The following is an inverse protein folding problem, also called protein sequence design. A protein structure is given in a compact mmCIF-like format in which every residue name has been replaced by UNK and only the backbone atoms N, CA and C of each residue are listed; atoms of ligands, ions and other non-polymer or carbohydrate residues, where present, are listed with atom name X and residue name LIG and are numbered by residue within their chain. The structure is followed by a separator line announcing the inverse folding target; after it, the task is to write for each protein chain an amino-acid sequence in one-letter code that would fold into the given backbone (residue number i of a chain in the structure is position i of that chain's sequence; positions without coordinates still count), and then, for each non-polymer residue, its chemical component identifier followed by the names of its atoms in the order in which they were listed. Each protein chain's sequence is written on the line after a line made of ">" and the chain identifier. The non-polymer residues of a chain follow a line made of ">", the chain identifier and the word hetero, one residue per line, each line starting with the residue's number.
data_IF_998902592543
#
_entry.id   IF_998902592543
#
_cell.length_a   1.000
_cell.length_b   1.000
_cell.length_c   1.000
_cell.angle_alpha   90.00
_cell.angle_beta   90.00
_cell.angle_gamma   90.00
#
_symmetry.space_group_name_H-M   'P 1'
#
loop_
_entity.id
_entity.type
_entity.pdbx_description
1 polymer ?
#
# COMPACT_ATOMS: atom_id res chain seq x y z
N UNK A 1 -34.67 -21.91 98.58
CA UNK A 1 -36.51 -21.70 98.44
C UNK A 1 -35.75 -19.95 98.34
N UNK A 2 -36.82 -18.71 97.71
CA UNK A 2 -38.07 -19.42 96.59
C UNK A 2 -37.75 -18.69 95.20
N UNK A 3 -37.75 -18.45 94.17
CA UNK A 3 -39.44 -18.29 93.03
C UNK A 3 -39.84 -16.75 93.06
N UNK A 4 -39.68 -16.21 91.79
CA UNK A 4 -40.57 -15.60 91.21
C UNK A 4 -40.52 -14.95 89.94
N UNK A 5 -40.81 -15.67 88.98
CA UNK A 5 -41.81 -15.56 88.10
C UNK A 5 -41.73 -14.20 87.61
N UNK A 6 -41.24 -14.40 86.00
CA UNK A 6 -42.77 -13.78 85.19
C UNK A 6 -42.97 -12.39 84.67
N UNK A 7 -42.29 -11.64 83.64
CA UNK A 7 -43.37 -10.67 82.76
C UNK A 7 -42.92 -10.59 81.49
N UNK A 8 -42.90 -11.59 80.53
CA UNK A 8 -43.37 -10.95 79.37
C UNK A 8 -43.71 -9.86 78.74
N UNK A 9 -42.97 -8.71 78.25
CA UNK A 9 -43.76 -7.83 77.39
C UNK A 9 -42.86 -7.87 76.08
N UNK A 10 -43.58 -7.80 75.17
CA UNK A 10 -43.54 -7.74 73.98
C UNK A 10 -43.32 -6.46 73.29
N UNK A 11 -42.25 -6.52 72.66
CA UNK A 11 -42.40 -4.77 72.23
C UNK A 11 -41.60 -4.86 70.53
N UNK A 12 -42.70 -5.05 69.99
CA UNK A 12 -42.77 -5.37 68.95
C UNK A 12 -42.27 -3.90 67.71
N UNK A 13 -40.78 -4.05 67.46
CA UNK A 13 -39.75 -3.08 66.89
C UNK A 13 -40.15 -3.33 65.49
N UNK A 14 -41.34 -2.57 64.89
CA UNK A 14 -41.24 -2.04 63.33
C UNK A 14 -40.24 -1.36 62.77
N UNK A 15 -39.04 -2.26 62.62
CA UNK A 15 -37.92 -1.78 61.54
C UNK A 15 -38.56 -1.38 60.02
N UNK A 16 -38.81 -0.05 59.87
CA UNK A 16 -38.57 0.31 58.63
C UNK A 16 -37.41 -0.09 57.77
N UNK A 17 -36.90 -1.26 57.63
CA UNK A 17 -36.32 -1.06 56.33
C UNK A 17 -35.92 -0.13 54.97
N UNK A 18 -35.63 0.93 54.96
CA UNK A 18 -35.58 1.69 53.50
C UNK A 18 -34.78 0.80 53.10
N UNK A 19 -35.10 0.37 51.74
CA UNK A 19 -34.74 -0.20 50.73
C UNK A 19 -33.71 1.34 49.87
N UNK A 20 -32.48 1.99 50.24
CA UNK A 20 -32.10 2.76 49.54
C UNK A 20 -31.46 1.84 47.70
N UNK A 21 -32.29 2.11 47.10
CA UNK A 21 -31.70 1.10 45.72
C UNK A 21 -31.38 2.30 45.00
N UNK A 22 -29.51 2.07 45.59
CA UNK A 22 -28.38 2.98 44.60
C UNK A 22 -28.76 2.45 43.29
N UNK A 23 -29.32 3.13 42.48
CA UNK A 23 -29.08 2.59 40.99
C UNK A 23 -27.79 2.73 40.89
N UNK A 24 -27.32 1.54 40.83
CA UNK A 24 -25.90 1.90 39.43
C UNK A 24 -26.45 1.70 38.23
N UNK A 25 -26.17 3.08 38.01
CA UNK A 25 -26.53 3.91 37.08
C UNK A 25 -24.90 2.70 36.14
N UNK A 26 -25.13 1.83 35.44
CA UNK A 26 -23.76 1.03 34.93
C UNK A 26 -23.73 2.25 33.35
N UNK A 27 -22.87 3.10 33.24
CA UNK A 27 -22.65 3.43 32.33
C UNK A 27 -22.32 2.85 31.70
N UNK A 28 -22.76 2.71 30.39
CA UNK A 28 -22.46 1.66 29.18
C UNK A 28 -21.64 2.71 28.17
N UNK A 29 -20.36 2.23 28.86
CA UNK A 29 -19.25 2.50 28.13
C UNK A 29 -19.98 1.65 26.73
N UNK A 30 -20.03 3.02 25.75
CA UNK A 30 -20.20 2.78 24.69
C UNK A 30 -19.12 2.14 24.09
N UNK A 31 -19.06 0.75 23.74
CA UNK A 31 -17.69 0.25 23.00
C UNK A 31 -17.94 0.18 21.92
N UNK A 32 -17.11 2.21 21.61
CA UNK A 32 -17.04 2.07 19.92
C UNK A 32 -16.23 0.92 18.93
N UNK A 33 -17.31 0.48 18.47
CA UNK A 33 -17.21 -0.45 17.41
C UNK A 33 -16.01 -0.76 16.70
N UNK A 34 -15.25 -1.64 16.34
CA UNK A 34 -13.97 -1.59 15.87
C UNK A 34 -14.10 -1.97 14.74
N UNK A 35 -13.34 -1.39 13.74
CA UNK A 35 -13.48 -2.16 12.27
C UNK A 35 -13.13 -3.21 11.85
N UNK A 36 -12.90 -3.75 11.08
CA UNK A 36 -12.93 -5.26 10.39
C UNK A 36 -12.00 -5.69 9.07
N UNK A 37 -11.01 -6.27 9.16
CA UNK A 37 -10.23 -7.17 8.12
C UNK A 37 -11.09 -7.91 7.79
N UNK A 38 -11.30 -8.02 6.55
CA UNK A 38 -11.79 -9.04 5.88
C UNK A 38 -10.60 -9.66 4.72
N UNK A 39 -10.56 -10.61 4.40
CA UNK A 39 -10.03 -11.63 3.41
C UNK A 39 -10.64 -12.34 1.88
N UNK A 40 -10.23 -11.71 1.15
CA UNK A 40 -11.19 -11.74 -0.23
C UNK A 40 -10.50 -12.06 -1.27
N UNK A 41 -10.85 -13.31 -2.23
CA UNK A 41 -10.47 -13.61 -3.42
C UNK A 41 -10.93 -12.21 -4.72
N UNK A 42 -10.75 -11.60 -5.46
CA UNK A 42 -10.99 -11.09 -6.53
C UNK A 42 -10.24 -11.48 -7.69
N UNK A 43 -11.17 -11.78 -8.76
CA UNK A 43 -10.89 -12.11 -10.56
C UNK A 43 -10.32 -10.80 -11.18
N UNK A 44 -9.08 -11.57 -11.28
CA UNK A 44 -8.33 -10.34 -12.21
C UNK A 44 -8.23 -10.39 -13.69
N UNK A 45 -9.63 -10.33 -14.59
CA UNK A 45 -9.08 -10.89 -15.70
C UNK A 45 -8.02 -10.18 -16.44
N UNK A 46 -7.47 -9.42 -16.27
CA UNK A 46 -7.03 -8.56 -16.95
C UNK A 46 -4.73 -9.47 -16.92
N UNK A 47 -5.01 -10.40 -15.90
CA UNK A 47 -3.97 -10.98 -15.53
C UNK A 47 -3.85 -12.46 -16.42
N UNK A 48 -4.58 -12.77 -17.42
CA UNK A 48 -5.16 -13.88 -17.80
C UNK A 48 -3.86 -13.77 -18.92
N UNK A 49 -3.26 -15.24 -19.09
CA UNK A 49 -2.85 -15.52 -20.19
C UNK A 49 -1.18 -14.98 -20.13
N UNK A 50 -0.89 -14.38 -18.40
CA UNK A 50 0.82 -14.08 -18.23
C UNK A 50 1.37 -15.40 -18.04
N UNK A 51 2.66 -15.41 -18.64
CA UNK A 51 3.49 -16.14 -19.25
C UNK A 51 4.39 -16.96 -17.82
N UNK A 52 4.02 -16.07 -16.54
CA UNK A 52 4.11 -17.09 -15.66
C UNK A 52 3.62 -18.20 -15.03
N UNK A 53 2.30 -18.48 -14.69
CA UNK A 53 1.18 -18.93 -14.78
C UNK A 53 1.03 -18.60 -13.26
N UNK A 54 0.91 -17.34 -13.32
CA UNK A 54 0.08 -16.91 -11.87
C UNK A 54 -1.45 -16.47 -12.05
N UNK A 55 -1.89 -17.08 -10.69
CA UNK A 55 -3.88 -16.83 -11.02
C UNK A 55 -3.97 -15.83 -11.43
N UNK A 56 -5.42 -16.11 -12.06
CA UNK A 56 -6.15 -14.59 -12.13
C UNK A 56 -6.82 -14.82 -10.68
N UNK A 57 -6.70 -15.03 -9.84
CA UNK A 57 -7.80 -14.86 -9.13
C UNK A 57 -6.84 -14.28 -7.60
N UNK A 58 -7.13 -13.24 -7.21
CA UNK A 58 -5.92 -12.43 -6.45
C UNK A 58 -6.69 -12.06 -4.97
N UNK A 59 -5.50 -12.66 -3.94
CA UNK A 59 -6.27 -11.94 -2.41
C UNK A 59 -6.13 -10.84 -2.12
N UNK A 60 -7.13 -10.02 -1.84
CA UNK A 60 -6.89 -8.85 -1.52
C UNK A 60 -8.14 -8.81 0.45
N UNK A 61 -7.05 -8.10 0.99
CA UNK A 61 -7.06 -7.97 2.36
C UNK A 61 -8.36 -6.43 2.19
N UNK A 62 -9.10 -6.32 3.08
CA UNK A 62 -10.21 -4.81 3.47
C UNK A 62 -10.40 -4.21 4.11
N UNK A 63 -9.72 -3.54 4.96
CA UNK A 63 -10.45 -2.60 6.07
C UNK A 63 -12.02 -2.07 6.00
N UNK A 64 -12.36 -2.42 6.90
CA UNK A 64 -13.95 -1.80 7.09
C UNK A 64 -14.49 -1.05 7.94
N UNK A 65 -14.27 0.14 8.33
CA UNK A 65 -14.22 1.07 9.14
C UNK A 65 -15.35 0.74 10.55
N UNK A 66 -15.06 1.07 11.92
CA UNK A 66 -15.96 1.14 12.88
C UNK A 66 -17.66 1.36 12.38
N UNK A 67 -17.96 2.41 11.67
CA UNK A 67 -19.61 2.64 11.50
C UNK A 67 -19.83 1.64 10.16
N UNK A 68 -19.28 0.91 9.02
CA UNK A 68 -19.59 0.25 8.23
C UNK A 68 -20.71 -0.57 8.43
N UNK A 69 -20.65 -1.55 10.15
CA UNK A 69 -21.89 -2.45 10.26
C UNK A 69 -22.88 -2.07 10.85
N UNK A 70 -22.75 -0.60 11.37
CA UNK A 70 -23.90 0.06 12.36
C UNK A 70 -24.45 1.19 11.61
N UNK A 71 -24.02 1.67 10.55
CA UNK A 71 -24.68 2.58 9.48
C UNK A 71 -24.63 1.88 8.17
N UNK A 72 -25.65 1.40 8.01
CA UNK A 72 -25.82 0.93 6.60
C UNK A 72 -25.94 1.40 5.49
N UNK A 73 -26.42 2.85 5.50
CA UNK A 73 -26.44 4.04 4.72
C UNK A 73 -25.81 4.56 4.08
N UNK A 74 -24.08 4.44 5.38
CA UNK A 74 -23.17 5.46 4.92
C UNK A 74 -22.13 4.48 3.94
N UNK A 75 -21.49 5.55 3.11
CA UNK A 75 -20.63 5.07 2.09
C UNK A 75 -19.49 5.90 2.64
N UNK A 76 -18.22 5.22 1.85
CA UNK A 76 -16.94 5.74 2.57
C UNK A 76 -16.03 5.97 1.28
N UNK A 77 -14.94 6.83 1.29
CA UNK A 77 -13.75 6.99 0.79
C UNK A 77 -12.98 5.58 0.61
N UNK A 78 -12.43 5.38 -0.36
CA UNK A 78 -11.38 4.11 -0.54
C UNK A 78 -9.72 4.69 -0.61
N UNK A 79 -9.06 3.97 0.19
CA UNK A 79 -7.64 4.19 0.18
C UNK A 79 -7.15 2.69 -0.31
N UNK A 80 -6.44 2.88 -1.29
CA UNK A 80 -5.69 1.65 -2.15
C UNK A 80 -4.31 1.50 -1.53
N UNK A 81 -3.66 0.57 -1.34
CA UNK A 81 -2.35 0.54 0.04
C UNK A 81 -1.58 -0.25 -0.90
N UNK A 82 -0.55 -0.01 -1.57
CA UNK A 82 0.09 -1.28 -2.40
C UNK A 82 1.84 -1.77 -1.49
N UNK A 83 1.92 -3.11 -1.08
CA UNK A 83 2.67 -3.54 -0.54
C UNK A 83 4.35 -3.13 -1.71
N UNK A 84 5.48 -3.47 -1.25
CA UNK A 84 6.85 -3.34 -1.59
C UNK A 84 7.31 -4.69 -1.87
N UNK A 85 8.49 -4.58 -2.59
CA UNK A 85 8.59 -5.96 -3.62
C UNK A 85 9.03 -7.08 -2.41
N UNK A 86 8.89 -8.13 -2.72
CA UNK A 86 9.26 -9.70 -1.76
C UNK A 86 7.85 -9.50 -0.22
N UNK A 87 7.04 -8.31 -0.91
CA UNK A 87 6.39 -8.31 0.39
C UNK A 87 4.95 -8.84 -0.54
N UNK A 88 3.33 -8.75 -0.05
CA UNK A 88 2.42 -9.06 0.01
C UNK A 88 1.07 -8.62 0.38
N UNK A 89 -0.09 -8.65 0.11
CA UNK A 89 -1.08 -7.72 1.49
C UNK A 89 -0.92 -7.96 2.80
N UNK A 90 -0.43 -9.18 3.48
CA UNK A 90 0.15 -9.13 4.79
C UNK A 90 1.41 -8.27 5.35
N UNK A 91 1.96 -7.91 4.41
CA UNK A 91 2.74 -6.74 4.91
C UNK A 91 2.24 -5.27 5.72
N UNK A 92 1.30 -4.83 5.12
CA UNK A 92 0.50 -4.14 6.03
C UNK A 92 -0.38 -4.62 6.85
N UNK A 93 -1.36 -6.08 6.53
CA UNK A 93 -1.81 -6.47 7.60
C UNK A 93 -1.58 -7.36 9.05
N UNK A 94 -0.72 -7.97 8.54
CA UNK A 94 -0.17 -8.92 9.74
C UNK A 94 1.55 -8.93 10.21
N UNK A 95 2.05 -7.43 10.41
CA UNK A 95 3.20 -7.61 11.10
C UNK A 95 4.21 -7.68 9.81
N UNK A 96 3.99 -7.59 8.49
CA UNK A 96 5.00 -7.09 7.71
C UNK A 96 6.08 -6.51 7.86
N UNK A 97 5.52 -5.03 7.96
CA UNK A 97 6.27 -3.58 8.37
C UNK A 97 6.54 -4.13 9.61
N UNK A 98 7.68 -4.41 10.37
CA UNK A 98 7.82 -4.07 11.98
C UNK A 98 6.86 -4.61 12.99
N UNK A 99 6.00 -5.17 12.73
CA UNK A 99 5.17 -5.70 13.39
C UNK A 99 3.46 -4.88 13.34
N UNK A 100 3.85 -4.28 12.44
CA UNK A 100 2.41 -3.30 12.01
C UNK A 100 0.91 -4.05 11.53
N UNK A 101 -0.03 -4.19 12.29
CA UNK A 101 -1.19 -4.17 12.37
C UNK A 101 -2.17 -3.44 11.82
N UNK A 102 -2.68 -3.10 10.45
CA UNK A 102 -3.49 -2.11 9.79
C UNK A 102 -4.73 -1.94 10.57
N UNK A 103 -5.55 -3.04 11.04
CA UNK A 103 -6.74 -2.80 11.21
C UNK A 103 -6.24 -2.35 12.97
N UNK A 104 -5.45 -2.56 13.98
CA UNK A 104 -5.40 -1.93 15.29
C UNK A 104 -5.15 -0.49 15.18
N UNK A 105 -4.00 -0.37 14.53
CA UNK A 105 -3.54 1.18 13.51
C UNK A 105 -5.16 2.36 13.12
N UNK A 106 -5.66 1.60 12.55
CA UNK A 106 -6.95 2.49 12.03
C UNK A 106 -8.09 2.63 13.00
N UNK A 107 -8.38 1.65 13.39
CA UNK A 107 -9.32 1.62 15.17
C UNK A 107 -8.78 2.92 16.04
N UNK A 108 -7.57 2.87 16.42
CA UNK A 108 -6.89 3.81 17.36
C UNK A 108 -6.78 5.09 16.91
N UNK A 109 -6.41 5.50 15.35
CA UNK A 109 -7.02 7.14 15.19
C UNK A 109 -7.83 6.96 14.70
N UNK A 110 -8.85 6.52 14.05
CA UNK A 110 -10.57 6.91 14.00
C UNK A 110 -10.77 7.32 15.09
N UNK A 111 -10.96 6.33 16.67
CA UNK A 111 -11.42 6.10 17.79
C UNK A 111 -10.82 8.02 17.99
N UNK A 112 -9.57 8.27 18.12
CA UNK A 112 -8.74 9.56 18.72
C UNK A 112 -8.97 10.43 18.24
N UNK A 113 -9.92 10.40 16.93
CA UNK A 113 -10.26 11.63 15.91
C UNK A 113 -9.22 11.89 15.04
N UNK A 114 -8.57 11.19 14.65
CA UNK A 114 -6.87 11.55 13.95
C UNK A 114 -7.24 11.76 12.19
N UNK A 115 -8.17 10.98 12.52
CA UNK A 115 -8.91 10.38 10.67
C UNK A 115 -10.09 10.04 10.36
N UNK A 116 -10.79 10.46 9.77
CA UNK A 116 -12.01 10.14 9.18
C UNK A 116 -12.25 8.77 8.80
N UNK A 117 -13.15 7.90 9.02
CA UNK A 117 -13.60 6.71 8.35
C UNK A 117 -13.73 7.00 6.76
N UNK A 118 -12.46 5.81 6.66
CA UNK A 118 -12.80 4.84 5.18
C UNK A 118 -12.19 3.47 4.78
N UNK A 119 -12.46 3.00 3.78
CA UNK A 119 -12.23 1.44 3.42
C UNK A 119 -10.87 1.66 3.16
N UNK A 120 -10.15 0.70 3.25
CA UNK A 120 -8.86 0.79 2.54
C UNK A 120 -8.35 -0.98 2.32
N UNK A 121 -8.17 -0.63 1.02
CA UNK A 121 -7.74 -1.74 0.05
C UNK A 121 -6.46 -2.53 0.47
N UNK A 122 -6.30 -3.66 0.00
CA UNK A 122 -4.99 -4.16 0.47
C UNK A 122 -4.45 -5.34 -0.82
N UNK A 123 -4.09 -4.95 -1.86
CA UNK A 123 -4.24 -5.77 -3.08
C UNK A 123 -3.06 -6.52 -2.67
N UNK A 124 -3.13 -7.95 -3.22
CA UNK A 124 -1.40 -8.75 -3.64
C UNK A 124 -1.11 -8.10 -4.91
N UNK A 125 0.45 -8.22 -4.90
CA UNK A 125 1.33 -7.47 -6.28
C UNK A 125 2.08 -8.47 -6.04
N UNK A 126 2.18 -9.77 -5.34
CA UNK A 126 2.99 -10.79 -5.81
C UNK A 126 2.70 -11.57 -7.04
N UNK A 127 4.36 -12.22 -7.84
CA UNK A 127 3.56 -12.96 -8.81
C UNK A 127 4.97 -14.24 -9.15
N UNK A 128 5.48 -14.86 -9.94
CA UNK A 128 6.66 -15.54 -10.17
C UNK A 128 8.16 -14.46 -9.76
N UNK A 129 7.78 -13.91 -9.95
CA UNK A 129 9.25 -13.09 -9.90
C UNK A 129 9.36 -12.15 -8.22
N UNK A 130 8.63 -12.39 -7.23
CA UNK A 130 8.19 -11.72 -6.14
C UNK A 130 7.82 -10.25 -6.22
N UNK A 131 7.39 -9.71 -7.19
CA UNK A 131 6.68 -8.56 -7.36
C UNK A 131 6.88 -8.05 -8.98
N UNK A 132 5.40 -7.60 -8.78
CA UNK A 132 4.74 -7.35 -10.06
C UNK A 132 5.02 -5.96 -10.78
N UNK A 133 5.25 -5.18 -9.95
CA UNK A 133 5.77 -3.50 -9.88
C UNK A 133 3.91 -2.81 -10.97
N UNK A 134 3.19 -3.25 -10.52
CA UNK A 134 1.83 -2.89 -10.60
C UNK A 134 2.10 -2.03 -12.13
N UNK A 135 2.63 -3.36 -13.43
CA UNK A 135 2.27 -2.70 -14.52
C UNK A 135 2.21 -3.38 -15.34
N UNK A 136 1.60 -3.16 -16.70
CA UNK A 136 1.23 -4.15 -17.92
C UNK A 136 2.42 -4.59 -18.47
N UNK A 137 2.43 -5.91 -18.72
CA UNK A 137 3.26 -6.66 -18.93
C UNK A 137 2.61 -7.84 -20.17
N UNK A 138 3.22 -8.48 -20.82
CA UNK A 138 3.52 -9.55 -22.00
C UNK A 138 3.48 -10.32 -21.33
N UNK A 139 4.63 -10.82 -20.65
CA UNK A 139 5.05 -11.45 -19.22
C UNK A 139 4.46 -11.73 -18.39
N UNK A 140 4.20 -10.98 -17.36
CA UNK A 140 3.76 -10.94 -16.09
C UNK A 140 2.44 -10.93 -15.95
N UNK A 141 1.85 -10.59 -16.90
CA UNK A 141 0.61 -9.63 -17.32
C UNK A 141 -0.06 -8.54 -16.94
N UNK A 142 -1.36 -7.92 -17.02
CA UNK A 142 -1.61 -6.57 -17.07
C UNK A 142 -2.23 -6.16 -15.42
N UNK A 143 -1.14 -6.07 -14.83
CA UNK A 143 -0.81 -5.42 -12.89
C UNK A 143 -1.69 -4.04 -13.13
N UNK A 144 -1.31 -3.18 -13.78
CA UNK A 144 -2.08 -1.80 -14.06
C UNK A 144 -3.28 -1.94 -13.90
N UNK A 145 -3.57 -2.76 -15.39
CA UNK A 145 -5.33 -3.05 -15.63
C UNK A 145 -5.76 -3.67 -14.15
N UNK A 146 -5.49 -4.27 -13.85
CA UNK A 146 -5.91 -5.16 -12.38
C UNK A 146 -6.23 -4.02 -11.49
N UNK A 147 -5.38 -3.32 -11.32
CA UNK A 147 -5.60 -2.55 -9.70
C UNK A 147 -6.09 -1.54 -10.22
N UNK A 148 -6.15 -0.60 -11.35
CA UNK A 148 -7.06 0.86 -11.56
C UNK A 148 -8.89 0.23 -12.04
N UNK A 149 -8.59 -0.88 -12.80
CA UNK A 149 -10.02 -1.60 -13.60
C UNK A 149 -10.45 -2.61 -12.69
N UNK A 150 -10.17 -3.50 -12.96
CA UNK A 150 -10.59 -4.66 -12.32
C UNK A 150 -11.27 -4.91 -10.82
N UNK A 151 -9.79 -4.58 -10.17
CA UNK A 151 -10.04 -4.68 -8.49
C UNK A 151 -10.88 -3.04 -7.89
N UNK A 152 -10.93 -2.15 -8.60
CA UNK A 152 -11.66 -1.00 -8.37
C UNK A 152 -13.26 -1.10 -8.49
N UNK A 153 -13.23 -1.59 -9.49
CA UNK A 153 -14.86 -1.87 -10.01
C UNK A 153 -15.20 -3.11 -9.19
N UNK A 154 -14.42 -4.25 -8.70
CA UNK A 154 -14.84 -5.19 -7.79
C UNK A 154 -15.09 -4.33 -6.74
N UNK A 155 -14.30 -3.60 -5.76
CA UNK A 155 -14.46 -2.91 -4.40
C UNK A 155 -16.00 -2.02 -4.75
N UNK A 156 -15.46 -1.31 -5.44
CA UNK A 156 -17.41 -0.49 -6.00
C UNK A 156 -18.38 -1.23 -6.07
N UNK A 157 -18.51 -2.70 -6.20
CA UNK A 157 -19.60 -2.90 -6.58
C UNK A 157 -19.78 -4.11 -5.14
N UNK A 158 -19.17 -4.21 -4.82
CA UNK A 158 -19.55 -5.40 -3.27
C UNK A 158 -19.13 -4.34 -2.12
N UNK A 159 -19.04 -2.86 -2.38
CA UNK A 159 -18.69 -2.34 -0.69
C UNK A 159 -19.19 -1.13 -0.99
N UNK A 160 -19.14 -0.70 0.16
CA UNK A 160 -20.40 1.18 0.53
C UNK A 160 -18.98 1.79 -0.05
N UNK A 161 -18.60 1.95 -0.91
CA UNK A 161 -17.62 3.12 -1.58
C UNK A 161 -18.26 4.73 -1.73
N UNK A 162 -17.70 5.72 -1.90
CA UNK A 162 -18.20 6.47 -2.65
C UNK A 162 -17.01 6.62 -4.09
N UNK A 163 -17.94 5.93 -4.79
CA UNK A 163 -17.67 5.71 -6.28
C UNK A 163 -17.14 6.45 -7.28
N UNK A 164 -16.01 7.47 -6.91
CA UNK A 164 -15.63 8.70 -7.61
C UNK A 164 -14.10 8.92 -7.65
N UNK A 165 -13.63 9.22 -8.66
CA UNK A 165 -12.20 9.92 -8.14
C UNK A 165 -11.91 10.79 -7.02
N UNK A 166 -12.51 11.77 -6.60
CA UNK A 166 -12.54 12.69 -5.63
C UNK A 166 -12.72 11.60 -4.51
N UNK A 167 -13.22 10.49 -4.18
CA UNK A 167 -12.69 9.85 -3.39
C UNK A 167 -12.32 8.46 -3.13
N UNK A 168 -11.35 8.78 -4.09
CA UNK A 168 -10.25 7.61 -4.29
C UNK A 168 -8.84 7.79 -4.11
N UNK A 169 -8.28 7.25 -3.01
CA UNK A 169 -6.66 7.55 -3.03
C UNK A 169 -6.16 6.32 -3.12
N UNK A 170 -4.36 6.39 -3.41
CA UNK A 170 -3.50 5.54 -3.23
C UNK A 170 -2.34 5.85 -2.75
N UNK A 171 -1.45 4.67 -2.31
CA UNK A 171 -0.67 5.10 -1.49
C UNK A 171 0.20 3.68 -1.81
N UNK A 172 1.66 3.41 -1.28
CA UNK A 172 2.27 2.76 -1.46
C UNK A 172 3.53 2.47 -1.24
N UNK A 173 4.43 1.69 -0.86
CA UNK A 173 5.87 1.68 -0.18
C UNK A 173 6.70 0.91 -1.57
N UNK A 174 7.91 1.45 -1.57
CA UNK A 174 8.79 0.76 -2.30
C UNK A 174 8.45 0.75 -3.80
N UNK A 175 8.00 -0.61 -4.26
CA UNK A 175 7.79 -0.77 -5.48
C UNK A 175 6.01 -0.62 -5.56
N UNK A 176 5.16 -0.66 -3.90
CA UNK A 176 4.27 0.09 -4.28
C UNK A 176 4.28 1.47 -4.64
N UNK A 177 5.13 2.55 -3.81
CA UNK A 177 5.28 3.68 -3.93
C UNK A 177 5.19 4.02 -5.51
N UNK A 178 6.44 3.41 -6.12
CA UNK A 178 6.29 3.25 -7.64
C UNK A 178 4.76 3.29 -8.16
N UNK A 179 4.41 2.08 -8.06
CA UNK A 179 2.97 1.47 -8.42
C UNK A 179 1.97 2.70 -8.04
N UNK A 180 1.66 3.20 -6.65
CA UNK A 180 0.87 4.59 -6.54
C UNK A 180 1.37 5.60 -7.61
N UNK A 181 2.48 6.04 -7.72
CA UNK A 181 2.58 7.01 -8.35
C UNK A 181 1.94 6.84 -10.32
N UNK A 182 2.47 5.53 -10.42
CA UNK A 182 2.45 5.51 -12.33
C UNK A 182 0.41 5.48 -12.10
N UNK A 183 0.01 4.81 -11.28
CA UNK A 183 -1.21 4.47 -11.37
C UNK A 183 -2.20 5.97 -10.99
N UNK A 184 -1.49 6.61 -10.52
CA UNK A 184 -2.12 8.39 -9.89
C UNK A 184 -2.17 8.83 -11.08
N UNK A 185 -1.00 9.17 -12.04
CA UNK A 185 -0.41 9.75 -12.99
C UNK A 185 -1.09 9.70 -14.16
N UNK A 186 -1.33 8.22 -14.57
CA UNK A 186 -1.96 7.78 -15.71
C UNK A 186 -3.49 8.08 -15.62
N UNK A 187 -4.01 7.49 -14.23
CA UNK A 187 -5.68 7.24 -14.21
C UNK A 187 -6.25 8.08 -13.20
N UNK A 188 -6.42 9.67 -13.65
CA UNK A 188 -6.45 10.92 -12.55
C UNK A 188 -8.07 10.80 -12.36
N UNK A 189 -9.22 9.91 -13.27
CA UNK A 189 -10.52 9.66 -13.02
C UNK A 189 -10.69 8.35 -12.56
N UNK A 190 -9.36 7.60 -12.22
CA UNK A 190 -9.76 6.57 -11.00
C UNK A 190 -9.28 7.43 -9.28
N UNK A 191 -8.10 7.80 -9.39
CA UNK A 191 -7.11 8.05 -8.19
C UNK A 191 -7.13 9.58 -8.06
N UNK A 192 -7.52 10.64 -7.24
CA UNK A 192 -7.30 11.60 -6.85
C UNK A 192 -5.96 12.14 -6.29
N UNK A 193 -5.88 11.15 -5.64
CA UNK A 193 -4.76 11.37 -4.30
C UNK A 193 -3.70 10.49 -4.26
N UNK A 194 -2.21 10.82 -4.04
CA UNK A 194 -1.64 9.94 -3.90
C UNK A 194 -0.09 10.30 -2.96
N UNK A 195 0.09 8.92 -2.35
CA UNK A 195 1.02 8.70 -0.98
C UNK A 195 2.21 7.88 -1.78
N UNK A 196 3.15 8.61 -1.85
CA UNK A 196 4.62 7.45 -2.16
C UNK A 196 6.22 7.36 -1.03
N UNK A 197 5.87 6.05 -0.04
CA UNK A 197 6.49 6.02 0.35
C UNK A 197 7.83 5.44 0.17
N UNK A 198 9.11 6.25 0.05
CA UNK A 198 10.81 5.67 -0.45
C UNK A 198 10.33 4.89 -1.35
N UNK A 199 9.70 5.56 -2.60
CA UNK A 199 8.98 4.93 -4.18
C UNK A 199 10.81 4.44 -4.70
N UNK A 200 10.89 3.53 -5.30
CA UNK A 200 11.80 2.69 -6.46
C UNK A 200 11.45 3.36 -7.57
N UNK A 201 12.43 3.58 -8.55
CA UNK A 201 11.89 2.99 -9.86
C UNK A 201 11.57 4.19 -10.56
N UNK A 202 11.63 5.27 -10.15
CA UNK A 202 11.17 6.66 -10.41
C UNK A 202 12.05 6.71 -11.36
N UNK A 203 13.73 6.71 -12.16
CA UNK A 203 14.57 7.04 -13.27
C UNK A 203 15.58 5.86 -12.79
N UNK A 204 16.05 5.91 -14.04
CA UNK A 204 17.60 5.02 -14.02
C UNK A 204 18.95 5.38 -13.37
N UNK A 205 18.66 5.73 -12.07
CA UNK A 205 20.03 6.15 -11.39
C UNK A 205 20.67 5.12 -10.04
N UNK A 206 21.62 5.63 -9.56
CA UNK A 206 22.15 4.51 -8.39
C UNK A 206 22.43 3.22 -8.76
N UNK A 207 21.67 2.18 -7.83
CA UNK A 207 22.02 0.99 -7.96
C UNK A 207 21.17 0.76 -9.30
N UNK A 208 20.67 1.00 -10.08
CA UNK A 208 19.91 0.82 -11.16
C UNK A 208 20.80 0.93 -12.33
N UNK A 209 21.80 1.44 -12.01
CA UNK A 209 22.63 1.75 -13.29
C UNK A 209 23.68 0.42 -13.71
N UNK A 210 24.61 0.77 -14.99
CA UNK A 210 25.39 -0.37 -14.78
C UNK A 210 26.70 -0.42 -13.85
N UNK A 211 27.06 0.44 -12.96
CA UNK A 211 27.62 1.11 -11.81
C UNK A 211 27.51 -0.67 -11.24
N UNK A 212 26.28 -1.12 -11.01
CA UNK A 212 25.93 -2.32 -10.17
C UNK A 212 26.67 -3.46 -10.90
N UNK A 213 27.36 -4.21 -9.76
CA UNK A 213 27.80 -5.52 -10.11
C UNK A 213 26.99 -6.42 -10.23
N UNK A 214 25.50 -6.49 -9.80
CA UNK A 214 24.55 -7.43 -9.56
C UNK A 214 24.18 -7.78 -11.20
N UNK A 215 24.31 -6.89 -12.11
CA UNK A 215 23.76 -6.91 -13.73
C UNK A 215 24.79 -7.68 -14.19
N UNK A 216 25.89 -7.36 -14.36
CA UNK A 216 26.96 -8.57 -14.98
C UNK A 216 26.15 -10.47 -14.33
N UNK A 217 26.14 -10.19 -13.26
CA UNK A 217 25.81 -11.48 -12.57
C UNK A 217 24.29 -12.32 -12.81
N UNK A 218 23.52 -11.59 -12.76
CA UNK A 218 22.18 -11.11 -13.27
C UNK A 218 21.90 -11.81 -15.69
N UNK A 219 22.57 -11.18 -15.77
CA UNK A 219 22.61 -11.53 -17.55
C UNK A 219 23.24 -12.45 -17.67
N UNK A 220 24.37 -13.32 -16.97
CA UNK A 220 24.56 -14.25 -17.02
C UNK A 220 23.76 -15.68 -16.36
N UNK A 221 23.25 -15.55 -15.36
CA UNK A 221 21.91 -16.66 -15.48
C UNK A 221 21.15 -17.41 -16.20
N UNK A 222 21.26 -18.69 -16.34
CA UNK A 222 20.37 -19.08 -17.28
C UNK A 222 19.37 -20.10 -17.32
N UNK A 223 19.00 -20.33 -15.96
CA UNK A 223 18.15 -21.18 -15.29
C UNK A 223 17.46 -20.05 -13.90
N UNK A 224 16.17 -20.01 -14.07
CA UNK A 224 15.16 -19.53 -12.99
C UNK A 224 15.52 -20.32 -11.22
N UNK A 225 16.02 -21.34 -11.51
CA UNK A 225 16.52 -22.04 -9.78
C UNK A 225 17.82 -21.30 -9.57
N UNK A 226 18.64 -20.93 -10.21
CA UNK A 226 19.69 -19.83 -9.96
C UNK A 226 19.40 -18.53 -9.12
N UNK A 227 17.58 -18.00 -9.32
CA UNK A 227 17.42 -16.85 -8.65
C UNK A 227 17.00 -17.59 -6.95
N UNK A 228 17.51 -16.91 -5.87
CA UNK A 228 17.14 -17.33 -4.49
C UNK A 228 16.18 -17.52 -4.29
N UNK A 229 14.94 -18.07 -3.56
CA UNK A 229 13.93 -17.69 -3.03
C UNK A 229 13.57 -16.49 -1.99
N UNK A 230 14.84 -16.76 -1.44
CA UNK A 230 14.89 -15.88 0.07
C UNK A 230 16.47 -15.29 -0.65
N UNK A 231 16.49 -14.18 -0.58
CA UNK A 231 18.13 -13.49 -0.91
C UNK A 231 18.68 -13.52 0.69
N UNK A 232 20.04 -13.69 0.39
CA UNK A 232 21.06 -13.50 1.93
C UNK A 232 22.18 -12.33 1.78
N UNK A 233 22.27 -11.56 0.45
CA UNK A 233 22.80 -10.40 -0.06
C UNK A 233 22.20 -9.80 -0.24
N UNK A 234 23.07 -8.42 -0.52
CA UNK A 234 22.08 -7.63 -1.39
C UNK A 234 22.91 -7.64 -3.70
N UNK A 235 23.58 -8.48 -3.40
CA UNK A 235 23.43 -9.13 -4.77
C UNK A 235 22.67 -9.90 -5.52
N UNK A 236 22.23 -11.11 -4.66
CA UNK A 236 21.46 -11.65 -4.30
C UNK A 236 20.14 -11.23 -4.63
N UNK A 237 19.78 -10.13 -3.92
CA UNK A 237 18.49 -9.66 -3.69
C UNK A 237 18.58 -8.53 -5.23
N UNK A 238 19.95 -7.75 -5.57
CA UNK A 238 19.37 -6.98 -7.16
C UNK A 238 19.21 -8.22 -8.61
N UNK A 239 19.67 -9.60 -8.40
CA UNK A 239 19.47 -10.27 -9.02
C UNK A 239 17.86 -10.55 -9.56
N UNK A 240 17.51 -10.77 -8.58
CA UNK A 240 15.88 -10.79 -8.30
C UNK A 240 14.92 -9.92 -8.83
N UNK A 241 15.67 -8.70 -8.36
CA UNK A 241 15.03 -7.16 -8.77
C UNK A 241 15.09 -6.97 -9.59
N UNK A 242 16.39 -7.05 -10.65
CA UNK A 242 16.46 -6.73 -11.96
C UNK A 242 15.92 -7.60 -13.15
N UNK A 243 15.52 -9.57 -12.64
CA UNK A 243 14.79 -9.73 -13.54
C UNK A 243 13.21 -9.68 -13.27
N UNK A 244 12.86 -9.42 -12.10
CA UNK A 244 11.09 -9.21 -12.17
C UNK A 244 11.01 -7.80 -12.75
N UNK A 245 12.37 -6.61 -12.80
CA UNK A 245 11.96 -5.15 -13.27
C UNK A 245 11.86 -5.23 -14.78
N UNK A 246 13.05 -6.26 -15.29
CA UNK A 246 12.89 -6.39 -16.42
C UNK A 246 11.32 -6.80 -17.64
N UNK A 247 11.09 -8.06 -16.42
CA UNK A 247 9.89 -8.94 -16.92
C UNK A 247 8.83 -7.65 -16.94
N UNK A 248 8.65 -6.81 -16.16
CA UNK A 248 7.87 -5.39 -15.65
C UNK A 248 8.12 -4.91 -17.13
N UNK A 249 8.89 -4.32 -17.78
CA UNK A 249 9.27 -3.15 -18.32
C UNK A 249 10.13 -3.30 -19.77
N UNK A 250 10.58 -4.16 -19.53
CA UNK A 250 10.46 -5.09 -21.12
C UNK A 250 10.81 -6.64 -21.29
N UNK A 251 9.39 -6.86 -21.31
CA UNK A 251 8.97 -8.34 -21.58
C UNK A 251 9.56 -8.50 -22.97
N UNK A 252 9.88 -10.18 -23.31
CA UNK A 252 10.26 -10.78 -24.10
C UNK A 252 9.66 -12.02 -24.31
N UNK A 253 8.55 -12.42 -24.72
CA UNK A 253 8.09 -13.47 -24.64
C UNK A 253 9.27 -14.96 -25.34
N UNK A 254 9.51 -14.62 -25.87
CA UNK A 254 10.35 -15.38 -26.99
C UNK A 254 11.97 -15.86 -26.17
N UNK A 255 12.56 -14.87 -24.98
CA UNK A 255 13.94 -14.96 -24.56
C UNK A 255 13.93 -15.79 -22.71
N UNK A 256 13.50 -16.82 -23.05
CA UNK A 256 13.84 -17.95 -22.00
C UNK A 256 15.08 -18.03 -21.48
N UNK A 257 14.92 -18.01 -20.38
CA UNK A 257 14.38 -18.70 -18.95
C UNK A 257 13.49 -17.54 -18.64
N UNK A 258 14.06 -16.12 -18.50
CA UNK A 258 13.13 -15.35 -17.84
C UNK A 258 12.53 -14.46 -18.78
N UNK A 259 12.50 -14.74 -19.90
CA UNK A 259 11.37 -13.65 -21.12
C UNK A 259 11.75 -12.40 -20.80
N UNK A 260 12.87 -11.67 -20.63
CA UNK A 260 12.92 -10.63 -20.75
C UNK A 260 14.24 -9.92 -21.54
N UNK A 261 14.38 -8.55 -22.04
CA UNK A 261 15.58 -7.86 -22.74
C UNK A 261 15.92 -7.00 -21.37
N UNK A 262 17.17 -7.41 -21.17
CA UNK A 262 17.87 -6.69 -19.94
C UNK A 262 18.19 -5.39 -20.50
N UNK A 263 17.95 -4.15 -19.38
CA UNK A 263 18.21 -2.93 -20.36
C UNK A 263 20.22 -3.01 -20.29
N UNK A 264 20.97 -3.89 -20.07
CA UNK A 264 22.27 -3.83 -20.39
C UNK A 264 22.39 -5.08 -20.89
N UNK A 265 23.65 -5.31 -21.60
CA UNK A 265 23.83 -6.95 -22.19
C UNK A 265 25.38 -6.97 -22.02
N UNK A 266 26.10 -7.95 -21.87
CA UNK A 266 27.50 -8.03 -22.00
C UNK A 266 28.08 -8.43 -23.12
N UNK A 267 29.09 -7.26 -23.62
CA UNK A 267 30.26 -7.07 -24.54
C UNK A 267 31.60 -7.10 -24.06
N UNK A 268 32.39 -8.41 -24.32
CA UNK A 268 34.22 -8.35 -23.85
C UNK A 268 33.94 -8.08 -22.64
N UNK A 269 33.17 -8.28 -21.51
CA UNK A 269 33.47 -8.52 -20.23
C UNK A 269 33.15 -7.14 -19.71
N UNK A 270 32.04 -6.46 -20.32
CA UNK A 270 31.60 -4.33 -19.67
C UNK A 270 30.16 -5.12 -19.99
N UNK A 271 29.37 -4.16 -19.47
CA UNK A 271 28.03 -3.85 -19.79
C UNK A 271 27.98 -2.33 -20.28
N UNK A 272 27.27 -3.11 -21.50
CA UNK A 272 26.78 -1.90 -22.61
C UNK A 272 25.56 -1.68 -22.55
N UNK A 273 24.35 -0.68 -22.82
CA UNK A 273 23.56 -0.36 -23.11
C UNK A 273 22.89 -1.36 -23.91
N UNK A 274 21.47 -1.79 -24.18
CA UNK A 274 20.48 -2.41 -24.87
C UNK A 274 20.03 -1.12 -24.66
N UNK A 275 19.95 -0.59 -26.12
CA UNK A 275 19.05 0.94 -26.07
C UNK A 275 17.35 0.85 -26.56
N UNK A 276 17.06 -0.78 -27.04
CA UNK A 276 15.56 -1.03 -27.21
C UNK A 276 15.26 -1.24 -25.66
N UNK A 277 15.96 -1.87 -24.79
CA UNK A 277 15.09 -2.53 -23.45
C UNK A 277 15.37 -1.13 -22.49
N UNK A 278 16.54 -0.25 -22.86
CA UNK A 278 16.54 0.76 -21.87
C UNK A 278 15.40 1.79 -22.35
N UNK A 279 14.93 1.97 -23.46
CA UNK A 279 13.83 3.02 -24.21
C UNK A 279 12.84 2.17 -23.60
N UNK A 280 12.12 1.22 -23.48
CA UNK A 280 10.83 0.27 -22.80
C UNK A 280 10.79 0.77 -21.21
N UNK A 281 12.19 0.73 -20.61
CA UNK A 281 12.30 1.39 -19.52
C UNK A 281 11.81 3.05 -18.92
N UNK A 282 12.19 3.51 -19.81
CA UNK A 282 12.14 4.50 -19.34
C UNK A 282 10.59 5.15 -19.76
N UNK A 283 10.26 4.20 -20.68
CA UNK A 283 8.80 4.53 -20.55
C UNK A 283 7.77 3.84 -19.96
N UNK A 284 8.59 3.52 -18.72
CA UNK A 284 7.64 3.51 -17.65
C UNK A 284 7.87 3.88 -16.24
N UNK A 285 9.02 4.97 -16.30
CA UNK A 285 9.47 5.32 -15.23
C UNK A 285 8.99 6.98 -15.35
N UNK A 286 8.77 7.44 -14.05
CA UNK A 286 7.38 8.60 -13.81
C UNK A 286 8.71 9.89 -14.24
N UNK A 287 9.79 9.72 -13.79
CA UNK A 287 10.74 10.91 -14.27
C UNK A 287 10.74 11.28 -15.91
N UNK A 288 10.62 10.38 -16.26
CA UNK A 288 10.56 10.66 -18.41
C UNK A 288 9.05 10.13 -18.47
N UNK A 289 8.34 10.07 -17.80
CA UNK A 289 7.25 10.46 -18.47
C UNK A 289 6.06 11.75 -18.16
N UNK A 290 7.04 11.98 -16.97
CA UNK A 290 5.92 13.47 -16.55
C UNK A 290 5.42 14.43 -17.19
N UNK A 291 6.70 14.83 -18.52
CA UNK A 291 5.76 15.65 -19.62
C UNK A 291 4.59 15.55 -19.89
N UNK A 292 4.71 14.29 -20.31
CA UNK A 292 3.61 13.52 -21.31
C UNK A 292 2.14 13.44 -20.50
N UNK A 293 2.71 13.60 -18.87
CA UNK A 293 1.04 13.44 -17.94
C UNK A 293 1.38 14.39 -17.22
N UNK A 294 1.58 15.79 -17.97
CA UNK A 294 1.78 17.14 -17.08
C UNK A 294 0.06 17.49 -16.41
N UNK A 295 -0.88 17.45 -17.36
CA UNK A 295 -2.02 17.65 -17.58
C UNK A 295 -3.04 16.45 -16.30
N UNK A 296 -2.45 14.91 -16.16
CA UNK A 296 -3.01 14.72 -15.06
C UNK A 296 -2.62 14.51 -13.95
N UNK A 297 -1.11 14.91 -13.73
CA UNK A 297 -0.96 15.37 -12.20
C UNK A 297 -1.43 16.69 -11.97
N UNK A 298 -2.07 17.66 -13.04
CA UNK A 298 -2.51 18.94 -12.39
C UNK A 298 -3.95 18.42 -11.91
N UNK A 299 -4.57 17.30 -12.25
CA UNK A 299 -6.31 17.07 -11.75
C UNK A 299 -5.93 16.63 -10.28
N UNK A 300 -4.62 15.90 -9.88
CA UNK A 300 -4.81 14.95 -8.67
C UNK A 300 -4.42 16.05 -7.59
N UNK A 301 -5.51 16.00 -6.16
CA UNK A 301 -5.92 16.49 -5.36
C UNK A 301 -4.87 16.60 -4.07
N UNK A 302 -3.79 15.59 -4.28
CA UNK A 302 -2.64 16.01 -3.70
C UNK A 302 -1.76 14.73 -4.22
N UNK A 303 -0.30 14.95 -3.96
CA UNK A 303 0.56 14.19 -4.48
C UNK A 303 2.23 14.52 -3.23
N UNK A 304 2.18 13.50 -2.47
CA UNK A 304 3.53 13.53 -1.22
C UNK A 304 4.18 12.14 -1.60
N UNK A 305 5.72 12.84 -1.69
CA UNK A 305 6.60 11.71 -1.89
C UNK A 305 7.35 11.87 -0.62
N UNK A 306 7.86 11.29 -0.01
CA UNK A 306 8.47 10.63 1.11
C UNK A 306 9.88 9.59 0.96
N UNK A 307 10.82 10.14 2.13
CA UNK A 307 11.80 8.60 2.28
C UNK A 307 12.86 9.59 3.52
N UNK A 308 13.18 8.48 4.33
CA UNK A 308 14.10 8.61 4.92
C UNK A 308 15.18 8.85 4.84
N UNK A 309 15.85 9.42 5.62
CA UNK A 309 16.94 10.20 5.20
C UNK A 309 18.49 9.21 5.65
N UNK A 310 18.05 7.97 6.09
CA UNK A 310 19.23 6.70 6.02
C UNK A 310 18.84 5.69 4.89
N UNK A 311 18.00 6.18 3.64
CA UNK A 311 17.39 5.37 3.10
C UNK A 311 18.58 4.81 2.38
N UNK A 312 18.93 3.27 2.20
CA UNK A 312 19.88 2.58 1.81
C UNK A 312 20.13 2.07 0.38
N UNK A 313 19.14 2.54 -0.56
CA UNK A 313 18.82 2.25 -1.95
C UNK A 313 19.00 3.58 -2.45
N UNK A 314 20.34 3.64 -3.24
CA UNK A 314 20.94 5.17 -3.59
C UNK A 314 19.77 5.59 -4.64
N UNK A 315 19.28 4.84 -5.56
CA UNK A 315 18.19 5.15 -6.46
C UNK A 315 17.01 6.27 -6.15
N UNK A 316 16.36 5.43 -4.73
CA UNK A 316 15.33 5.62 -4.54
C UNK A 316 15.81 7.50 -3.90
N UNK A 317 16.72 7.53 -2.99
CA UNK A 317 17.38 9.00 -2.57
C UNK A 317 17.41 10.20 -4.09
N UNK A 318 17.89 9.54 -4.57
CA UNK A 318 18.20 10.53 -6.40
C UNK A 318 16.89 10.97 -6.99
N UNK A 319 16.52 9.88 -7.15
CA UNK A 319 15.25 9.65 -7.82
C UNK A 319 13.98 10.70 -7.65
N UNK A 320 14.23 10.20 -6.20
CA UNK A 320 12.85 11.00 -5.91
C UNK A 320 13.09 12.51 -5.45
N UNK A 321 14.21 13.15 -5.47
CA UNK A 321 14.71 14.53 -5.37
C UNK A 321 14.29 15.16 -6.60
N UNK A 322 14.98 14.23 -7.81
CA UNK A 322 14.76 14.64 -9.16
C UNK A 322 13.71 14.68 -9.93
N UNK A 323 12.29 13.78 -9.37
CA UNK A 323 10.64 13.49 -9.52
C UNK A 323 10.44 14.85 -8.45
N UNK A 324 10.39 15.25 -7.44
CA UNK A 324 10.29 16.59 -7.32
C UNK A 324 10.65 17.76 -7.81
N UNK A 325 11.82 17.72 -8.35
CA UNK A 325 12.39 18.82 -8.94
C UNK A 325 11.35 18.96 -10.42
N UNK A 326 11.24 17.61 -10.71
CA UNK A 326 10.58 17.67 -12.19
C UNK A 326 9.13 18.50 -12.25
N UNK A 327 8.29 17.63 -11.14
CA UNK A 327 7.43 18.51 -10.78
C UNK A 327 7.49 19.93 -10.38
N UNK A 328 8.11 20.36 -9.56
CA UNK A 328 8.26 22.14 -8.73
C UNK A 328 8.24 22.76 -10.67
N UNK A 329 9.73 21.91 -11.75
CA UNK A 329 9.45 23.17 -12.27
C UNK A 329 8.42 22.83 -13.86
N UNK A 330 7.29 22.56 -13.53
CA UNK A 330 6.35 22.22 -14.26
C UNK A 330 4.94 22.81 -13.18
N UNK A 331 5.04 22.92 -12.35
CA UNK A 331 4.01 23.76 -11.28
C UNK A 331 3.31 22.92 -10.97
N UNK A 332 3.56 21.87 -10.66
CA UNK A 332 2.68 20.58 -10.38
C UNK A 332 2.60 20.67 -8.81
N UNK A 333 1.69 20.71 -8.14
CA UNK A 333 1.46 21.16 -6.80
C UNK A 333 2.08 19.93 -5.80
N UNK A 334 2.73 19.27 -5.06
CA UNK A 334 3.56 18.55 -4.50
C UNK A 334 3.40 18.56 -2.98
N UNK A 335 4.09 17.47 -1.96
CA UNK A 335 4.55 17.93 -0.99
C UNK A 335 5.77 16.98 -1.19
N UNK A 336 7.06 17.05 -0.38
CA UNK A 336 8.02 16.05 -0.24
C UNK A 336 8.89 16.12 1.02
N UNK A 337 9.24 15.57 1.49
CA UNK A 337 9.89 15.22 2.58
C UNK A 337 10.87 14.53 2.72
N UNK A 338 12.11 14.98 2.98
CA UNK A 338 13.30 13.40 3.60
C UNK A 338 12.89 13.83 5.33
N UNK A 339 12.49 12.76 5.59
CA UNK A 339 12.38 12.25 6.95
C UNK A 339 13.48 12.06 8.16
N UNK A 340 13.82 12.36 9.27
CA UNK A 340 15.15 11.98 9.93
C UNK A 340 14.82 10.65 10.64
N UNK A 341 16.41 10.09 10.49
CA UNK A 341 16.71 8.71 10.92
C UNK A 341 15.79 7.75 10.49
N UNK A 342 15.15 7.87 9.40
CA UNK A 342 15.09 6.47 8.39
C UNK A 342 15.36 5.94 8.05
N UNK A 343 15.30 4.61 7.95
CA UNK A 343 15.97 3.56 6.54
C UNK A 343 14.61 2.97 5.57
N UNK A 344 15.34 2.24 4.66
CA UNK A 344 13.98 2.10 4.12
C UNK A 344 12.96 1.61 4.26
N UNK A 345 12.60 0.86 5.62
CA UNK A 345 10.70 0.52 6.19
C UNK A 345 11.33 1.09 7.87
N UNK A 346 11.83 1.11 8.58
CA UNK A 346 11.95 1.57 9.76
C UNK A 346 10.89 1.98 10.26
N UNK A 347 10.55 3.30 9.36
CA UNK A 347 9.45 4.11 10.31
C UNK A 347 8.17 4.14 9.32
N UNK A 348 7.91 3.27 8.61
CA UNK A 348 6.52 2.55 7.89
C UNK A 348 5.35 3.25 8.79
N UNK A 349 5.33 2.33 10.19
CA UNK A 349 4.53 2.68 11.01
C UNK A 349 3.65 4.24 11.30
N UNK A 350 5.28 4.87 11.61
CA UNK A 350 5.09 6.29 12.55
C UNK A 350 4.48 7.11 10.88
N UNK A 351 4.85 6.31 9.65
CA UNK A 351 4.38 7.40 8.77
C UNK A 351 3.47 7.13 8.80
N UNK A 352 2.68 6.27 8.29
CA UNK A 352 1.14 5.66 7.84
C UNK A 352 0.54 6.55 9.28
N UNK A 353 0.65 6.75 10.81
CA UNK A 353 -0.23 6.81 11.59
C UNK A 353 0.40 8.89 11.58
N UNK A 354 1.52 9.24 11.53
CA UNK A 354 1.68 10.49 11.37
C UNK A 354 1.72 11.70 10.07
N UNK A 355 1.27 10.63 9.09
CA UNK A 355 1.25 11.82 7.92
C UNK A 355 0.39 11.19 6.52
N UNK A 356 0.67 9.50 6.54
CA UNK A 356 -0.18 9.12 4.76
C UNK A 356 -1.89 8.70 5.32
N UNK A 357 -2.00 8.30 6.74
CA UNK A 357 -3.43 8.42 6.82
C UNK A 357 -4.06 9.55 6.68
N UNK A 358 -3.39 10.75 7.42
CA UNK A 358 -3.94 12.39 7.99
C UNK A 358 -4.29 13.01 6.55
N UNK A 359 -3.30 12.70 5.78
CA UNK A 359 -3.00 13.27 4.40
C UNK A 359 -4.59 12.50 3.30
N UNK A 360 -4.57 11.68 3.37
CA UNK A 360 -5.99 11.15 2.89
C UNK A 360 -7.36 11.58 3.45
N UNK A 361 -7.18 11.80 5.08
CA UNK A 361 -8.55 12.02 5.55
C UNK A 361 -8.61 14.04 5.11
N UNK A 362 -7.33 14.08 4.67
CA UNK A 362 -7.83 15.87 4.60
C UNK A 362 -8.43 15.76 2.80
N UNK A 363 -7.51 15.08 2.23
CA UNK A 363 -7.54 15.13 0.15
C UNK A 363 -8.41 14.37 -0.27
N UNK A 364 -9.65 13.24 0.49
CA UNK A 364 -10.05 12.61 0.16
C UNK A 364 -11.76 13.39 0.04
N UNK A 365 -12.66 13.61 -0.68
CA UNK A 365 -14.38 13.86 -0.46
C UNK A 365 -15.03 12.39 0.04
N UNK A 366 -15.18 13.10 1.11
CA UNK A 366 -16.40 12.42 2.13
C UNK A 366 -17.81 12.40 1.79
N UNK A 367 -18.02 13.17 0.70
CA UNK A 367 -19.78 13.94 0.84
C UNK A 367 -20.04 12.30 0.16
N UNK A 368 -21.21 12.37 0.09
CA UNK A 368 -22.19 11.23 -0.32
C UNK A 368 -22.75 12.15 -1.93
N UNK A 369 -22.52 11.62 -2.84
CA UNK A 369 -23.29 11.88 -4.11
C UNK A 369 -24.90 12.05 -3.57
N UNK A 370 -25.48 13.62 -3.96
CA UNK A 370 -27.06 13.78 -3.69
C UNK A 370 -27.91 12.49 -4.15
#
# INVERSE_FOLDING_TARGET
>A
MPSRRLARFIFALVCCISFVATGFAQEAISRVAAGRLVEVKVSAPALKGNLLGDPVEQSVAIYLPPSYDTSPAKRFPTLYLLHGFLGNNKAWTAGGYQGMSLQPLMDEMIKGGKIREMIVVVPNGWNAYKGAFYTNSTVTGNWEDYIYRDLVQNVDANYRTIARPESRGIAGHSMGGYGAVVLAMKHPDVFSAVYALSPCCLGMEGDLTSENPAWLKTIRLTSKDQLKAKPDTFDEFYQIVFVALSAAFSPNAERGPFYVDFPYQEQNGRLEKNESAFAKWRAKMPLYIVDENKENLLKLHGIFIDYGQKEEFPAIRTTSQQFSKALSERNIPHMFEVYEGGTHSSKIRERLETRVLQFFSEKLDFSTPK
#
